data_IF_329435457694
#
_entry.id   IF_329435457694
#
_cell.length_a   1.000
_cell.length_b   1.000
_cell.length_c   1.000
_cell.angle_alpha   90.00
_cell.angle_beta   90.00
_cell.angle_gamma   90.00
#
_symmetry.space_group_name_H-M   'P 1'
#
loop_
_entity.id
_entity.type
_entity.pdbx_description
1 polymer ?
#
# COMPACT_ATOMS: atom_id res chain seq x y z
N UNK A 1 14.04 -19.43 15.64
CA UNK A 1 13.75 -20.62 14.64
C UNK A 1 12.73 -19.48 13.64
N UNK A 2 12.77 -19.58 12.38
CA UNK A 2 11.83 -18.71 11.57
C UNK A 2 10.97 -20.12 10.89
N UNK A 3 10.37 -19.93 10.82
CA UNK A 3 8.82 -20.71 10.43
C UNK A 3 8.83 -20.07 9.31
N UNK A 4 9.25 -20.61 7.86
CA UNK A 4 9.18 -20.16 6.47
C UNK A 4 7.75 -21.35 5.68
N UNK A 5 6.98 -21.01 6.43
CA UNK A 5 6.03 -22.17 4.97
C UNK A 5 5.96 -21.49 3.91
N UNK A 6 6.44 -22.20 2.99
CA UNK A 6 5.87 -22.13 1.67
C UNK A 6 4.48 -21.70 1.35
N UNK A 7 3.82 -20.63 0.90
CA UNK A 7 2.97 -19.90 0.65
C UNK A 7 2.59 -20.63 -1.04
N UNK A 8 2.23 -21.88 -0.82
CA UNK A 8 1.52 -22.27 -2.39
C UNK A 8 -0.03 -21.47 -2.76
N UNK A 9 0.08 -20.65 -4.04
CA UNK A 9 -0.87 -20.14 -3.77
C UNK A 9 -1.43 -21.03 -4.68
N UNK A 10 -3.05 -21.12 -4.68
CA UNK A 10 -4.24 -22.33 -5.61
C UNK A 10 -4.48 -21.13 -6.14
N UNK A 11 -4.18 -21.44 -8.30
CA UNK A 11 -4.57 -20.71 -9.19
C UNK A 11 -3.88 -19.85 -8.51
N UNK A 12 -2.25 -19.53 -9.17
CA UNK A 12 -1.72 -18.48 -9.24
C UNK A 12 -2.76 -17.19 -10.24
N UNK A 13 -2.18 -16.09 -10.52
CA UNK A 13 -3.34 -15.37 -11.74
C UNK A 13 -2.02 -15.65 -12.73
N UNK A 14 -2.74 -15.60 -14.00
CA UNK A 14 -1.73 -15.27 -15.22
C UNK A 14 -1.73 -14.08 -15.81
N UNK A 15 -0.30 -14.19 -15.47
CA UNK A 15 0.66 -13.27 -16.16
C UNK A 15 0.16 -12.62 -17.29
N UNK A 16 -0.20 -11.16 -17.36
CA UNK A 16 -1.14 -10.59 -18.80
C UNK A 16 0.09 -10.40 -19.98
N UNK A 17 -0.05 -10.45 -20.90
CA UNK A 17 0.97 -10.51 -22.33
C UNK A 17 1.59 -8.85 -22.60
N UNK A 18 1.08 -7.87 -21.79
CA UNK A 18 1.60 -6.25 -21.58
C UNK A 18 2.55 -6.26 -20.76
N UNK A 19 2.79 -7.30 -19.19
CA UNK A 19 3.54 -7.77 -18.47
C UNK A 19 5.44 -7.23 -18.84
N UNK A 20 5.89 -7.33 -19.60
CA UNK A 20 6.95 -7.52 -20.03
C UNK A 20 7.00 -6.14 -21.04
N UNK A 21 6.16 -5.37 -21.24
CA UNK A 21 5.82 -3.79 -22.01
C UNK A 21 5.25 -3.28 -20.81
N UNK A 22 5.45 -3.55 -19.53
CA UNK A 22 4.59 -2.19 -18.87
C UNK A 22 4.58 -0.61 -19.10
N UNK A 23 3.35 -0.39 -18.93
CA UNK A 23 3.59 1.58 -18.99
C UNK A 23 3.73 2.01 -17.65
N UNK A 24 4.71 3.41 -17.92
CA UNK A 24 4.50 3.99 -16.62
C UNK A 24 3.38 5.14 -16.43
N UNK A 25 2.24 4.82 -14.92
CA UNK A 25 1.52 5.64 -14.82
C UNK A 25 2.05 6.45 -13.72
N UNK A 26 0.76 7.60 -13.36
CA UNK A 26 1.46 8.51 -11.73
C UNK A 26 -0.28 7.69 -11.27
N UNK A 27 0.78 7.00 -10.01
CA UNK A 27 -0.08 6.21 -8.93
C UNK A 27 -1.68 7.63 -7.97
N UNK A 28 -1.02 8.42 -8.15
CA UNK A 28 -2.06 10.04 -7.64
C UNK A 28 -2.04 10.68 -8.87
N UNK A 29 -3.47 11.36 -8.61
CA UNK A 29 -3.46 12.87 -9.13
C UNK A 29 -2.32 13.61 -9.11
N UNK A 30 -1.71 14.51 -9.43
CA UNK A 30 -0.91 15.26 -8.95
C UNK A 30 -1.18 16.50 -8.50
N UNK A 31 -2.52 17.08 -8.72
CA UNK A 31 -3.42 17.88 -7.80
C UNK A 31 -3.56 17.63 -6.37
N UNK A 32 -3.38 16.22 -6.31
CA UNK A 32 -3.51 16.07 -4.76
C UNK A 32 -2.07 15.34 -3.85
N UNK A 33 -1.10 15.71 -4.84
CA UNK A 33 0.50 16.22 -4.22
C UNK A 33 0.50 16.32 -2.81
N UNK A 34 -0.60 17.30 -2.13
CA UNK A 34 -0.39 18.08 -1.21
C UNK A 34 -1.93 17.10 -0.03
N UNK A 35 -2.40 16.17 -0.62
CA UNK A 35 -3.37 15.73 0.44
C UNK A 35 -2.63 14.92 0.86
N UNK A 36 -3.99 14.53 2.18
CA UNK A 36 -3.85 12.88 3.17
C UNK A 36 -4.12 12.20 2.10
N UNK A 37 -2.95 11.15 2.38
CA UNK A 37 -3.04 9.89 1.26
C UNK A 37 -5.06 9.02 1.09
N UNK A 38 -5.68 8.47 0.00
CA UNK A 38 -6.79 8.42 -0.19
C UNK A 38 -6.87 6.97 1.17
N UNK A 39 -8.05 7.07 1.43
CA UNK A 39 -8.09 6.11 2.04
C UNK A 39 -7.65 5.96 4.09
N UNK A 40 -6.87 6.98 4.23
CA UNK A 40 -5.89 7.15 5.45
C UNK A 40 -6.76 6.82 6.34
N UNK A 41 -6.51 5.64 7.74
CA UNK A 41 -7.24 5.62 8.63
C UNK A 41 -6.61 5.46 9.59
N UNK A 42 -6.71 5.21 10.91
CA UNK A 42 -5.98 4.61 12.25
C UNK A 42 -6.81 3.99 13.01
N UNK A 43 -6.01 3.68 13.77
CA UNK A 43 -6.35 3.04 15.15
C UNK A 43 -7.25 3.56 16.42
N UNK A 44 -6.89 4.87 16.11
CA UNK A 44 -7.55 5.93 17.16
C UNK A 44 -8.79 6.50 16.81
N UNK A 45 -9.18 6.07 15.20
CA UNK A 45 -10.47 6.80 14.34
C UNK A 45 -11.55 6.18 14.97
N UNK A 46 -12.42 6.80 15.27
CA UNK A 46 -13.59 6.43 16.05
C UNK A 46 -14.74 5.23 15.17
N UNK A 47 -14.85 4.27 15.17
CA UNK A 47 -15.84 3.48 14.18
C UNK A 47 -17.06 4.00 14.21
N UNK A 48 -17.59 3.55 12.93
CA UNK A 48 -19.01 3.94 12.51
C UNK A 48 -20.03 2.91 13.38
N UNK A 49 -21.05 3.17 13.68
CA UNK A 49 -22.63 2.35 14.10
C UNK A 49 -22.53 2.04 13.24
N UNK A 50 -23.20 0.79 13.24
CA UNK A 50 -23.82 -0.03 12.38
C UNK A 50 -25.20 -0.64 12.70
N UNK A 51 -26.48 -0.50 11.88
CA UNK A 51 -27.40 -0.88 12.53
C UNK A 51 -28.06 -0.65 14.10
N UNK A 52 -27.31 0.74 14.75
CA UNK A 52 -27.25 1.14 15.99
C UNK A 52 -26.51 -0.21 17.29
N UNK A 53 -25.77 -0.82 16.52
CA UNK A 53 -24.82 -1.47 17.52
C UNK A 53 -23.44 -0.84 17.68
N UNK A 54 -22.83 -0.43 18.88
CA UNK A 54 -21.54 -0.24 19.38
C UNK A 54 -20.29 -0.92 18.85
N UNK A 55 -19.41 -1.14 17.69
CA UNK A 55 -18.47 -1.69 17.63
C UNK A 55 -17.54 -1.77 18.98
N UNK A 56 -17.11 -3.01 19.43
CA UNK A 56 -16.26 -3.05 20.54
C UNK A 56 -14.88 -2.23 20.00
N UNK A 57 -14.75 -1.82 20.68
CA UNK A 57 -12.85 -0.66 20.88
C UNK A 57 -12.05 -0.86 21.59
N UNK A 58 -12.16 -2.10 22.54
CA UNK A 58 -11.16 -2.43 23.50
C UNK A 58 -10.18 -2.48 22.26
N UNK A 59 -8.57 -2.15 23.29
CA UNK A 59 -6.93 -2.57 22.55
C UNK A 59 -6.73 -1.70 21.46
N UNK A 60 -7.69 -1.10 20.56
CA UNK A 60 -8.05 -0.31 19.02
C UNK A 60 -6.26 1.10 19.46
N UNK A 61 -6.72 1.25 20.99
CA UNK A 61 -5.76 2.78 20.92
C UNK A 61 -4.43 2.13 21.01
N UNK A 62 -4.17 1.24 22.20
CA UNK A 62 -3.15 0.02 22.16
C UNK A 62 -2.13 -0.37 20.91
N UNK A 63 -3.18 -0.27 19.85
CA UNK A 63 -2.75 -1.23 18.66
C UNK A 63 -1.35 -0.30 17.62
N UNK A 64 -1.82 1.06 17.67
CA UNK A 64 -0.42 2.42 17.09
C UNK A 64 -0.85 1.77 15.61
N UNK A 65 -1.53 1.48 14.79
CA UNK A 65 -1.72 0.88 13.81
C UNK A 65 -2.63 1.86 12.90
N UNK A 66 -2.05 1.95 11.36
CA UNK A 66 -3.01 3.31 10.37
C UNK A 66 -2.95 2.06 8.80
N UNK A 67 -3.61 2.68 7.98
CA UNK A 67 -3.68 2.35 7.09
C UNK A 67 -3.67 3.52 5.69
N UNK A 68 -3.20 3.47 4.40
CA UNK A 68 -4.33 4.13 3.56
C UNK A 68 -3.61 3.48 2.21
N UNK A 69 -4.15 4.36 1.04
CA UNK A 69 -3.31 4.27 -0.16
C UNK A 69 -1.83 4.16 -0.59
N UNK A 70 -1.09 4.15 -1.47
CA UNK A 70 0.22 4.95 -1.86
C UNK A 70 0.06 6.51 -1.14
N UNK A 71 0.91 7.45 -1.27
CA UNK A 71 1.30 8.78 -1.05
C UNK A 71 2.33 9.20 -1.73
N UNK A 72 2.08 10.61 -1.60
CA UNK A 72 3.20 11.60 -2.09
C UNK A 72 4.02 11.55 -0.96
N UNK A 73 5.37 12.36 -1.51
CA UNK A 73 6.52 12.12 -0.39
C UNK A 73 5.78 13.20 0.62
N UNK A 74 5.00 14.46 0.22
CA UNK A 74 4.34 15.50 0.85
C UNK A 74 3.43 14.68 1.66
N UNK A 75 2.42 13.72 1.21
CA UNK A 75 1.31 13.39 1.37
C UNK A 75 1.99 12.08 3.03
N UNK A 76 2.97 11.46 3.04
CA UNK A 76 3.48 10.43 3.87
C UNK A 76 4.17 11.68 4.96
N UNK A 77 4.20 12.93 4.84
CA UNK A 77 4.40 13.77 5.89
C UNK A 77 3.35 14.73 6.88
N UNK A 78 2.21 14.44 5.99
CA UNK A 78 0.86 14.46 6.48
C UNK A 78 0.40 13.17 7.41
N UNK A 79 0.63 11.75 6.98
CA UNK A 79 0.75 10.64 7.94
C UNK A 79 1.62 11.26 8.97
N UNK A 80 2.47 11.28 8.85
CA UNK A 80 3.84 11.10 10.07
C UNK A 80 3.53 12.27 11.16
N UNK A 81 2.10 13.12 10.68
CA UNK A 81 2.54 14.80 11.67
C UNK A 81 0.77 13.53 12.22
N UNK A 82 0.19 12.68 12.31
CA UNK A 82 -0.78 11.66 12.51
C UNK A 82 -0.34 10.84 13.16
N UNK A 83 0.91 10.45 13.42
CA UNK A 83 1.51 9.18 14.26
C UNK A 83 1.97 9.61 15.44
N UNK A 84 2.62 8.42 16.32
CA UNK A 84 3.00 9.11 17.58
C UNK A 84 4.35 7.99 17.51
N UNK A 85 5.75 8.52 18.01
CA UNK A 85 6.69 7.21 17.97
C UNK A 85 7.27 7.16 16.64
N UNK A 86 8.36 5.85 16.80
CA UNK A 86 8.77 5.43 15.43
C UNK A 86 7.66 4.29 14.65
N UNK A 87 7.82 5.10 13.13
CA UNK A 87 6.95 4.36 12.59
C UNK A 87 7.95 2.87 11.59
N UNK A 88 6.94 2.19 10.94
CA UNK A 88 7.66 1.31 10.05
C UNK A 88 6.37 1.52 9.08
N UNK A 89 6.74 1.06 8.11
CA UNK A 89 5.94 0.60 6.46
C UNK A 89 6.46 -0.05 6.13
N UNK A 90 5.04 -0.51 5.62
CA UNK A 90 4.50 -2.19 5.35
C UNK A 90 4.46 -1.45 3.75
N UNK A 91 5.12 -1.73 3.23
CA UNK A 91 4.84 -1.66 1.65
C UNK A 91 4.08 -3.06 1.51
N UNK A 92 2.84 -3.36 0.65
CA UNK A 92 2.28 -4.26 0.48
C UNK A 92 2.47 -4.97 -1.42
N UNK A 93 2.96 -4.02 -2.18
CA UNK A 93 2.67 -3.69 -2.95
C UNK A 93 3.80 -4.65 -4.23
N UNK A 94 3.47 -5.53 -5.37
CA UNK A 94 4.37 -6.27 -5.99
C UNK A 94 4.86 -5.42 -6.85
N UNK A 95 4.19 -4.85 -8.02
CA UNK A 95 4.49 -3.48 -9.09
C UNK A 95 5.22 -3.20 -8.82
N UNK A 96 6.51 -2.78 -9.93
CA UNK A 96 7.41 -1.93 -9.34
C UNK A 96 7.54 -0.41 -9.50
N UNK A 97 7.47 0.38 -8.25
CA UNK A 97 6.99 1.74 -8.07
C UNK A 97 8.21 2.95 -7.46
N UNK A 98 8.16 3.67 -7.79
CA UNK A 98 9.09 4.95 -7.29
C UNK A 98 8.35 6.15 -7.20
N UNK A 99 9.24 7.30 -6.76
CA UNK A 99 9.30 7.87 -6.63
C UNK A 99 10.12 8.88 -7.80
N UNK A 100 8.97 10.05 -8.58
CA UNK A 100 9.79 10.86 -9.08
C UNK A 100 9.43 12.26 -8.52
N UNK A 101 10.29 12.92 -8.07
CA UNK A 101 10.09 14.71 -8.04
C UNK A 101 8.63 14.41 -6.75
N UNK A 102 8.91 13.76 -5.96
CA UNK A 102 8.13 13.55 -4.58
C UNK A 102 6.56 12.99 -5.22
N UNK A 103 6.61 12.64 -6.33
CA UNK A 103 5.48 12.18 -6.69
C UNK A 103 5.27 10.09 -7.11
N UNK A 104 4.44 9.64 -6.88
CA UNK A 104 4.56 7.72 -6.67
C UNK A 104 4.25 7.62 -8.33
N UNK A 105 4.90 6.81 -8.99
CA UNK A 105 4.12 6.14 -10.18
C UNK A 105 4.83 4.75 -9.53
N UNK A 106 4.31 4.03 -10.89
CA UNK A 106 4.13 2.66 -10.86
C UNK A 106 4.22 2.14 -12.89
N UNK A 107 4.77 0.88 -12.64
CA UNK A 107 4.53 0.01 -14.28
C UNK A 107 3.94 -0.50 -14.16
N UNK A 108 2.69 -0.22 -14.97
CA UNK A 108 1.39 -0.72 -15.23
C UNK A 108 1.13 -1.61 -16.03
N UNK A 109 0.50 -2.71 -15.52
CA UNK A 109 0.05 -3.81 -16.81
C UNK A 109 -1.25 -3.93 -16.52
N UNK A 110 -1.61 -4.94 -17.57
CA UNK A 110 -2.91 -4.84 -17.28
C UNK A 110 -3.75 -5.95 -15.79
N UNK A 111 -4.56 -4.98 -15.06
CA UNK A 111 -4.76 -5.44 -13.92
C UNK A 111 -3.69 -5.11 -12.55
N UNK A 112 -2.77 -4.58 -12.92
CA UNK A 112 -1.49 -3.94 -11.92
C UNK A 112 -0.53 -5.41 -11.76
N UNK A 113 -0.49 -6.06 -13.22
CA UNK A 113 -0.27 -7.57 -12.89
C UNK A 113 1.65 -7.27 -13.60
N UNK A 114 2.22 -6.47 -13.95
CA UNK A 114 3.50 -6.23 -14.41
C UNK A 114 4.33 -7.01 -13.89
N UNK A 115 4.25 -7.92 -12.67
CA UNK A 115 5.67 -8.53 -11.70
C UNK A 115 4.76 -10.12 -11.02
N UNK A 116 3.35 -10.25 -12.05
CA UNK A 116 2.76 -11.59 -11.54
C UNK A 116 4.04 -12.85 -11.98
N UNK A 117 4.02 -13.79 -11.38
CA UNK A 117 5.34 -15.00 -11.39
C UNK A 117 6.77 -14.13 -11.52
N UNK A 118 7.13 -13.10 -10.80
CA UNK A 118 8.23 -12.90 -10.70
C UNK A 118 8.58 -13.04 -9.19
N UNK A 119 9.57 -13.56 -8.74
CA UNK A 119 10.51 -13.64 -6.98
C UNK A 119 10.29 -12.28 -6.64
N UNK A 120 10.29 -11.84 -5.25
CA UNK A 120 10.63 -10.76 -4.53
C UNK A 120 12.05 -10.48 -5.46
N UNK A 121 13.12 -11.08 -5.26
CA UNK A 121 14.34 -11.06 -5.49
C UNK A 121 14.59 -10.37 -7.09
N UNK A 122 13.62 -11.41 -7.88
CA UNK A 122 13.88 -10.55 -9.05
C UNK A 122 13.04 -8.87 -9.65
N UNK A 123 12.09 -8.63 -8.73
CA UNK A 123 11.18 -7.04 -8.55
C UNK A 123 12.73 -6.54 -8.29
N UNK A 124 13.21 -6.59 -7.13
CA UNK A 124 14.01 -5.71 -6.79
C UNK A 124 15.10 -5.78 -7.20
N UNK A 125 15.25 -6.25 -8.07
CA UNK A 125 17.04 -6.15 -9.06
C UNK A 125 16.04 -5.42 -10.72
N UNK A 126 14.99 -5.05 -10.74
CA UNK A 126 14.37 -4.51 -11.95
C UNK A 126 14.42 -2.81 -11.76
#
# INVERSE_FOLDING_TARGET
MLFSAPLVQKNPPVRPGDADSPVLIWDVDPKLEKSLPRNFRTTDDRLKTDKGEIPAETGLADLHASGSGEFTADGLKLLLARTRGPVTVFDLRQETHIFVNGLPISWFATRDWANVGRSQGAIEAD
#
